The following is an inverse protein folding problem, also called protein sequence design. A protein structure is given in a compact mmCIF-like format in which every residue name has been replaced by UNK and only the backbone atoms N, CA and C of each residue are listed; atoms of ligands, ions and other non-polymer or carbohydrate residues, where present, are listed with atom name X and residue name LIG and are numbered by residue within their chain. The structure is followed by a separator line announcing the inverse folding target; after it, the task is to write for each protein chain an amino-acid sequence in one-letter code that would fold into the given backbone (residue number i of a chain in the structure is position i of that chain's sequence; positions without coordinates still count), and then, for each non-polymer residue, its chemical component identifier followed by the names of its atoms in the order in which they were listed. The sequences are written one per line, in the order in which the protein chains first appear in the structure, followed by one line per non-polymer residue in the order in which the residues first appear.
data_IF_755971823412
#
_entry.id   IF_755971823412
#
_cell.length_a   1.000
_cell.length_b   1.000
_cell.length_c   1.000
_cell.angle_alpha   90.00
_cell.angle_beta   90.00
_cell.angle_gamma   90.00
#
_symmetry.space_group_name_H-M   'P 1'
#
loop_
_entity.id
_entity.type
_entity.pdbx_description
1 polymer ?
#
# COMPACT_ATOMS: atom_id res chain seq x y z
N UNK A 1 -17.68 5.89 17.84
CA UNK A 1 -16.45 5.69 16.75
C UNK A 1 -15.46 5.56 17.37
N UNK A 2 -14.40 4.26 17.10
CA UNK A 2 -13.19 4.69 17.85
C UNK A 2 -12.06 4.76 17.20
N UNK A 3 -10.79 5.18 18.23
CA UNK A 3 -9.83 5.76 17.77
C UNK A 3 -8.76 4.80 17.85
N UNK A 4 -7.95 4.75 16.64
CA UNK A 4 -6.67 3.99 16.65
C UNK A 4 -5.71 4.49 16.99
N UNK A 5 -4.28 4.50 17.22
CA UNK A 5 -3.16 4.63 16.94
C UNK A 5 -2.27 2.87 15.75
N UNK A 6 -1.73 3.59 14.78
CA UNK A 6 -1.23 2.44 14.27
C UNK A 6 0.21 2.85 13.78
N UNK A 7 1.51 1.73 13.94
CA UNK A 7 2.61 1.63 13.37
C UNK A 7 2.80 0.75 12.59
N UNK A 8 4.09 0.86 11.80
CA UNK A 8 4.92 -0.68 11.33
C UNK A 8 5.98 -0.65 12.47
N UNK A 9 6.49 -1.44 12.18
CA UNK A 9 8.02 -2.00 13.04
C UNK A 9 8.85 -1.48 12.14
N UNK A 10 10.03 -1.32 13.15
CA UNK A 10 11.42 -0.88 11.89
C UNK A 10 11.42 0.43 11.46
N UNK A 11 12.35 0.75 10.52
CA UNK A 11 12.40 1.91 10.00
C UNK A 11 13.40 1.90 8.87
N UNK A 12 13.69 2.34 7.96
CA UNK A 12 14.79 2.72 7.05
C UNK A 12 16.13 2.15 7.10
N UNK A 13 16.30 3.00 8.52
CA UNK A 13 17.65 2.46 9.18
C UNK A 13 18.07 1.05 10.23
N UNK A 14 16.66 0.70 10.99
CA UNK A 14 16.88 0.14 11.73
C UNK A 14 15.59 -1.29 11.19
N UNK A 15 16.14 -2.15 10.40
CA UNK A 15 15.50 -2.24 9.23
C UNK A 15 14.05 -3.25 9.38
N UNK A 16 14.48 -4.24 10.54
CA UNK A 16 13.41 -5.59 11.38
C UNK A 16 14.20 -6.68 9.84
N UNK A 17 13.62 -7.70 10.04
CA UNK A 17 13.60 -8.63 8.95
C UNK A 17 13.65 -8.64 7.82
N UNK A 18 14.63 -9.20 6.50
CA UNK A 18 14.85 -8.75 5.16
C UNK A 18 15.24 -10.16 4.59
N UNK A 19 14.29 -10.02 3.23
CA UNK A 19 14.27 -11.25 2.56
C UNK A 19 14.71 -11.45 1.00
N UNK A 20 15.43 -11.28 0.32
CA UNK A 20 15.93 -11.02 -1.32
C UNK A 20 15.69 -9.31 -1.53
N UNK A 21 14.10 -9.11 -1.90
CA UNK A 21 14.00 -8.08 -2.37
C UNK A 21 13.03 -7.12 -1.26
N UNK A 22 12.37 -7.90 -0.56
CA UNK A 22 11.90 -7.76 0.22
C UNK A 22 12.46 -7.25 1.97
N UNK A 23 11.38 -6.37 2.13
CA UNK A 23 11.92 -5.26 3.40
C UNK A 23 10.73 -5.25 4.29
N UNK A 24 11.12 -5.51 5.57
CA UNK A 24 9.94 -5.82 6.67
C UNK A 24 8.83 -4.16 6.53
N UNK A 25 10.17 -3.28 7.02
CA UNK A 25 9.73 -1.96 7.44
C UNK A 25 8.78 -1.39 6.19
N UNK A 26 9.01 -2.39 4.98
CA UNK A 26 8.24 -1.71 3.53
C UNK A 26 7.26 -2.28 3.60
N UNK A 27 6.45 -3.35 3.44
CA UNK A 27 5.65 -4.06 3.70
C UNK A 27 4.88 -4.12 4.78
N UNK A 28 5.22 -4.00 5.56
CA UNK A 28 4.49 -3.39 6.73
C UNK A 28 3.43 -2.21 6.39
N UNK A 29 4.08 -0.95 6.21
CA UNK A 29 4.04 -0.12 6.01
C UNK A 29 2.25 0.17 4.64
N UNK A 30 2.78 -0.74 3.99
CA UNK A 30 1.68 -1.10 2.88
C UNK A 30 0.69 -1.67 3.41
N UNK A 31 0.25 -2.30 4.25
CA UNK A 31 -0.75 -3.07 5.19
C UNK A 31 -1.36 -2.09 5.84
N UNK A 32 -0.34 -1.38 6.82
CA UNK A 32 -0.55 -0.28 7.34
C UNK A 32 -1.52 0.66 7.33
N UNK A 33 -0.93 1.56 6.18
CA UNK A 33 -1.79 2.67 5.58
C UNK A 33 -2.97 2.15 4.84
N UNK A 34 -2.73 1.47 4.08
CA UNK A 34 -4.11 0.73 3.59
C UNK A 34 -5.28 0.31 4.96
N UNK A 35 -5.24 -0.32 6.35
CA UNK A 35 -5.78 -0.06 7.69
C UNK A 35 -6.23 1.03 7.86
N UNK A 36 -4.91 2.18 8.11
CA UNK A 36 -5.50 3.31 8.39
C UNK A 36 -6.43 4.10 7.62
N UNK A 37 -6.48 3.80 5.93
CA UNK A 37 -7.06 4.38 5.37
C UNK A 37 -8.82 3.96 4.97
N UNK A 38 -8.76 2.36 5.28
CA UNK A 38 -9.83 1.83 5.61
C UNK A 38 -10.57 2.66 6.96
N UNK A 39 -10.16 2.34 8.04
CA UNK A 39 -10.50 2.77 9.02
C UNK A 39 -10.99 4.18 9.16
N UNK A 40 -10.33 4.94 8.90
CA UNK A 40 -10.65 6.62 7.87
C UNK A 40 -11.93 6.87 7.20
N UNK A 41 -12.14 5.71 6.35
CA UNK A 41 -13.18 5.72 5.78
C UNK A 41 -14.74 5.18 6.21
N UNK A 42 -13.88 4.44 7.53
CA UNK A 42 -15.44 4.05 8.20
C UNK A 42 -15.62 5.36 9.01
N UNK A 43 -14.86 6.34 9.14
CA UNK A 43 -15.64 7.28 10.67
C UNK A 43 -14.55 7.21 11.78
N UNK A 44 -13.43 6.29 11.68
CA UNK A 44 -12.79 6.28 12.76
C UNK A 44 -11.58 7.11 12.70
N UNK A 45 -11.21 7.58 14.50
CA UNK A 45 -10.01 8.65 13.84
C UNK A 45 -8.66 7.60 14.03
N UNK A 46 -7.67 8.10 13.61
CA UNK A 46 -6.21 7.26 13.16
C UNK A 46 -5.00 8.21 13.13
N UNK A 47 -4.49 8.07 13.95
CA UNK A 47 -2.54 8.41 14.08
C UNK A 47 -1.80 7.41 13.49
N UNK A 48 -1.00 7.66 12.67
CA UNK A 48 0.42 6.83 12.44
C UNK A 48 1.13 7.17 13.11
N UNK A 49 1.92 6.48 13.92
CA UNK A 49 2.90 6.53 14.92
C UNK A 49 4.40 6.40 14.81
N UNK A 50 4.07 5.30 13.19
CA UNK A 50 5.34 5.15 12.68
C UNK A 50 6.78 6.26 12.99
N UNK A 51 7.39 5.46 13.23
CA UNK A 51 8.95 6.33 13.87
C UNK A 51 9.94 6.07 12.32
N UNK A 52 10.12 7.02 11.36
CA UNK A 52 11.09 6.71 10.19
C UNK A 52 12.36 7.29 10.46
N UNK A 53 12.89 7.66 11.53
CA UNK A 53 14.28 8.46 12.20
C UNK A 53 14.95 7.40 13.47
N UNK A 54 14.13 6.91 14.04
CA UNK A 54 15.34 6.58 14.92
C UNK A 54 16.71 5.77 14.09
N UNK A 55 17.50 5.26 14.76
CA UNK A 55 18.47 5.41 14.22
C UNK A 55 19.41 4.15 14.83
N UNK A 56 18.71 3.55 16.33
CA UNK A 56 18.98 2.45 16.94
C UNK A 56 17.39 1.69 17.15
N UNK A 57 17.61 0.26 17.62
CA UNK A 57 16.41 -0.31 17.99
C UNK A 57 15.54 0.06 19.28
N UNK A 58 16.23 0.44 20.02
CA UNK A 58 15.94 1.67 21.08
C UNK A 58 15.46 3.06 20.98
N UNK A 59 16.00 3.93 20.33
CA UNK A 59 15.37 4.86 19.94
C UNK A 59 14.01 4.97 18.88
N UNK A 60 13.88 3.80 18.16
CA UNK A 60 13.03 3.96 17.10
C UNK A 60 11.54 2.89 18.30
N UNK A 61 11.65 2.10 19.22
CA UNK A 61 10.49 1.91 19.74
C UNK A 61 10.42 2.72 20.93
N UNK A 62 11.62 3.65 21.48
CA UNK A 62 11.30 5.05 22.32
C UNK A 62 10.27 6.04 21.68
N UNK A 63 10.85 6.07 20.31
CA UNK A 63 9.65 7.20 19.58
C UNK A 63 8.42 7.05 19.03
N UNK A 64 8.39 5.43 19.01
CA UNK A 64 6.80 5.02 18.39
C UNK A 64 6.22 5.06 20.04
N UNK A 65 6.73 4.86 21.25
CA UNK A 65 5.63 4.53 22.37
C UNK A 65 5.92 6.08 22.84
N UNK A 66 6.47 7.07 22.60
CA UNK A 66 6.40 8.40 23.05
C UNK A 66 5.32 8.89 21.79
N UNK A 67 5.17 8.62 20.79
CA UNK A 67 3.97 9.19 19.79
C UNK A 67 2.40 8.49 20.32
N UNK A 68 2.72 7.22 20.69
CA UNK A 68 1.38 6.59 20.52
C UNK A 68 1.03 6.89 21.81
N UNK A 69 2.00 7.48 23.05
CA UNK A 69 1.32 7.68 24.46
C UNK A 69 1.35 8.95 24.37
N UNK A 70 1.26 10.06 23.36
CA UNK A 70 0.82 11.87 23.15
C UNK A 70 -0.65 11.50 22.38
N UNK A 71 -1.32 10.56 22.36
CA UNK A 71 -2.90 10.38 21.82
C UNK A 71 -3.30 9.66 22.94
N UNK A 72 -4.48 9.70 22.63
CA UNK A 72 -5.83 9.12 23.72
C UNK A 72 -6.43 8.56 22.85
N UNK A 73 -6.21 7.07 22.67
CA UNK A 73 -6.67 6.34 21.68
C UNK A 73 -7.05 4.73 22.17
N UNK A 74 -8.36 4.25 21.44
CA UNK A 74 -8.81 3.14 22.28
C UNK A 74 -8.00 1.89 21.99
N UNK A 75 -6.85 1.83 20.46
CA UNK A 75 -6.21 0.32 20.34
C UNK A 75 -5.29 1.57 19.75
N UNK A 76 -4.14 0.67 19.83
CA UNK A 76 -2.78 0.36 19.49
C UNK A 76 -2.39 -0.52 18.34
N UNK A 77 -1.67 -0.90 17.26
CA UNK A 77 -2.07 -1.71 16.17
C UNK A 77 -0.21 -1.58 15.62
N UNK A 78 0.45 -2.19 16.11
CA UNK A 78 1.77 -2.62 15.74
C UNK A 78 1.71 -3.39 14.20
N UNK A 79 2.61 -3.60 13.36
CA UNK A 79 2.63 -4.04 12.15
C UNK A 79 4.01 -4.51 11.61
N UNK A 80 4.25 -5.92 11.26
CA UNK A 80 5.38 -6.65 11.37
C UNK A 80 5.16 -7.92 10.30
N UNK A 81 5.95 -8.29 9.84
CA UNK A 81 6.57 -9.36 9.08
C UNK A 81 7.67 -10.46 9.99
N UNK A 82 6.72 -11.66 9.74
CA UNK A 82 8.06 -12.65 11.02
C UNK A 82 8.82 -13.17 9.99
N UNK A 83 9.89 -14.06 10.61
CA UNK A 83 11.12 -14.53 9.19
C UNK A 83 11.63 -15.29 10.34
N UNK A 84 12.03 -16.83 10.29
CA UNK A 84 13.10 -17.62 10.78
C UNK A 84 14.53 -18.31 9.99
N UNK A 85 13.49 -19.65 9.13
CA UNK A 85 14.02 -20.70 8.47
C UNK A 85 13.46 -20.89 7.09
N UNK A 86 13.14 -19.69 6.45
CA UNK A 86 12.33 -20.40 4.96
C UNK A 86 10.60 -21.24 5.20
N UNK A 87 10.52 -22.09 5.89
CA UNK A 87 9.88 -22.90 6.19
C UNK A 87 8.75 -22.65 7.44
N UNK A 88 8.85 -22.14 8.38
CA UNK A 88 8.06 -21.60 9.31
C UNK A 88 6.42 -20.30 8.47
N UNK A 89 5.68 -20.39 8.53
CA UNK A 89 5.00 -20.11 7.60
C UNK A 89 3.65 -19.40 8.92
N UNK A 90 2.45 -18.91 8.23
CA UNK A 90 1.23 -18.78 9.08
C UNK A 90 1.52 -16.92 9.95
N UNK A 91 0.46 -16.85 10.24
CA UNK A 91 -0.16 -15.46 11.20
C UNK A 91 0.12 -15.84 12.51
N UNK A 92 0.47 -14.68 13.15
CA UNK A 92 0.42 -14.57 14.73
C UNK A 92 -0.07 -13.48 14.92
N UNK A 93 -0.51 -12.89 16.26
CA UNK A 93 -0.83 -11.98 16.96
C UNK A 93 -0.63 -11.65 18.17
N UNK A 94 0.19 -10.99 18.98
CA UNK A 94 1.07 -10.94 20.11
C UNK A 94 0.29 -9.50 20.74
N UNK A 95 0.36 -10.13 22.01
CA UNK A 95 -0.83 -9.60 22.66
C UNK A 95 0.16 -9.01 24.13
N UNK A 96 -0.12 -8.17 25.27
CA UNK A 96 -0.14 -8.30 26.51
C UNK A 96 -1.38 -8.65 27.60
N UNK A 97 -2.57 -8.51 27.18
CA UNK A 97 -3.49 -8.72 27.50
C UNK A 97 -4.96 -8.97 26.55
N UNK A 98 -4.89 -8.27 25.42
CA UNK A 98 -5.55 -8.53 24.46
C UNK A 98 -5.91 -9.60 24.03
N UNK A 99 -5.97 -11.32 24.59
CA UNK A 99 -6.13 -12.29 23.97
C UNK A 99 -7.21 -12.48 22.94
N UNK A 100 -8.23 -11.90 23.79
CA UNK A 100 -9.63 -12.20 22.78
C UNK A 100 -9.47 -11.46 21.24
N UNK A 101 -9.22 -10.42 21.19
CA UNK A 101 -9.25 -9.61 19.88
C UNK A 101 -7.91 -9.99 19.49
N UNK A 102 -6.46 -10.61 19.97
CA UNK A 102 -6.04 -11.56 18.86
C UNK A 102 -6.06 -12.46 18.24
N UNK A 103 -6.89 -13.44 19.46
CA UNK A 103 -7.12 -14.78 18.61
C UNK A 103 -8.27 -14.27 17.05
N UNK A 104 -8.76 -13.17 17.54
CA UNK A 104 -9.93 -13.18 16.33
C UNK A 104 -9.25 -12.65 15.06
N UNK A 105 -8.54 -11.61 15.23
CA UNK A 105 -7.57 -11.06 13.69
C UNK A 105 -6.90 -12.20 13.29
N UNK A 106 -6.11 -13.03 14.50
CA UNK A 106 -5.27 -13.77 13.33
C UNK A 106 -6.20 -14.97 13.05
N UNK A 107 -7.22 -15.49 13.36
CA UNK A 107 -8.19 -16.33 12.58
C UNK A 107 -8.78 -16.00 11.69
N UNK A 108 -9.07 -14.13 11.42
CA UNK A 108 -9.78 -13.73 10.58
C UNK A 108 -8.79 -13.89 9.06
N UNK A 109 -7.30 -13.53 9.52
CA UNK A 109 -6.45 -13.44 8.55
C UNK A 109 -6.00 -14.66 8.01
N UNK A 110 -5.99 -15.74 8.76
CA UNK A 110 -6.09 -17.45 8.39
C UNK A 110 -6.48 -17.55 7.65
N UNK A 111 -8.38 -17.45 7.84
CA UNK A 111 -9.62 -17.58 6.83
C UNK A 111 -9.53 -16.83 5.61
N UNK A 112 -8.90 -15.64 5.65
CA UNK A 112 -9.14 -14.85 4.11
C UNK A 112 -8.22 -14.97 3.63
N UNK A 113 -6.46 -15.08 4.29
CA UNK A 113 -5.62 -15.25 3.09
C UNK A 113 -5.17 -16.21 2.98
N UNK A 114 -5.44 -17.42 3.64
CA UNK A 114 -5.08 -19.07 3.77
C UNK A 114 -3.90 -18.70 4.23
N UNK A 115 -2.90 -18.28 5.44
CA UNK A 115 -1.92 -18.24 6.09
C UNK A 115 -2.56 -19.68 7.20
N UNK A 116 -1.07 -20.30 7.41
CA UNK A 116 -1.78 -21.28 8.91
C UNK A 116 -2.18 -20.02 10.00
N UNK A 117 -2.87 -20.88 10.91
CA UNK A 117 -3.07 -19.74 11.60
C UNK A 117 -2.56 -20.46 12.49
N UNK A 118 -1.62 -19.38 13.44
CA UNK A 118 -0.30 -19.51 14.80
C UNK A 118 -1.33 -18.90 15.88
N UNK A 119 -2.22 -18.42 15.80
CA UNK A 119 -2.69 -17.79 16.87
C UNK A 119 -2.29 -16.73 17.69
N UNK A 120 -3.08 -16.26 18.85
CA UNK A 120 -2.71 -15.68 19.64
C UNK A 120 -1.34 -15.90 20.78
N UNK A 121 -0.99 -14.77 21.14
CA UNK A 121 0.48 -14.91 21.67
C UNK A 121 0.96 -14.03 22.78
N UNK A 122 0.68 -14.90 23.88
CA UNK A 122 0.92 -13.16 25.19
C UNK A 122 2.69 -13.14 24.77
N UNK A 123 2.99 -12.16 25.10
CA UNK A 123 4.02 -11.14 24.92
C UNK A 123 4.32 -9.82 25.83
N UNK A 124 4.44 -10.20 27.13
CA UNK A 124 4.87 -9.20 28.13
C UNK A 124 6.24 -9.01 28.15
N UNK A 125 7.04 -9.26 27.19
CA UNK A 125 8.48 -8.97 26.84
C UNK A 125 8.84 -7.71 25.80
N UNK A 126 7.58 -7.82 25.33
CA UNK A 126 7.57 -6.81 24.15
C UNK A 126 7.38 -5.37 24.51
N UNK A 127 8.35 -4.22 24.22
CA UNK A 127 8.47 -2.77 24.53
C UNK A 127 7.60 -2.26 24.22
N UNK A 128 6.95 -2.04 22.97
CA UNK A 128 5.56 -1.85 22.74
C UNK A 128 4.17 -2.01 23.04
N UNK A 129 4.33 -3.45 23.50
CA UNK A 129 3.10 -3.76 24.09
C UNK A 129 3.00 -3.62 25.92
N UNK A 130 4.30 -3.23 26.67
CA UNK A 130 4.22 -3.44 27.87
C UNK A 130 4.35 -1.77 28.07
N UNK A 131 4.93 -0.89 27.44
CA UNK A 131 5.08 0.66 27.92
C UNK A 131 3.86 1.66 26.85
N UNK A 132 3.20 0.55 26.20
CA UNK A 132 1.76 1.59 26.11
C UNK A 132 0.60 1.76 26.84
N UNK A 133 0.34 3.07 26.86
CA UNK A 133 -0.64 3.32 27.97
C UNK A 133 -2.20 3.05 27.59
N UNK A 134 -2.44 2.92 26.47
CA UNK A 134 -3.51 2.00 25.23
C UNK A 134 -3.38 0.74 25.21
N UNK A 135 -4.77 0.28 25.27
CA UNK A 135 -4.82 -1.21 24.41
C UNK A 135 -3.55 -1.23 23.49
N UNK A 136 -3.00 -2.91 23.31
CA UNK A 136 -2.03 -2.83 22.32
C UNK A 136 -1.84 -4.30 21.91
N UNK A 137 -1.67 -4.04 20.41
CA UNK A 137 -1.61 -5.81 19.79
C UNK A 137 -0.33 -5.48 18.40
N UNK A 138 -0.09 -6.57 18.65
CA UNK A 138 1.43 -6.58 17.10
C UNK A 138 1.32 -7.51 16.41
N UNK A 139 0.95 -7.46 15.06
CA UNK A 139 0.09 -8.53 14.48
C UNK A 139 2.01 -8.95 13.31
N UNK A 140 1.79 -9.81 13.66
CA UNK A 140 3.09 -10.68 12.96
C UNK A 140 2.33 -11.40 11.73
N UNK A 141 2.24 -10.47 10.47
CA UNK A 141 2.02 -11.39 8.85
C UNK A 141 2.64 -11.91 8.34
N UNK A 142 2.26 -13.40 8.68
CA UNK A 142 2.90 -13.99 7.47
C UNK A 142 4.80 -13.92 8.16
N UNK A 143 5.41 -14.94 7.18
CA UNK A 143 6.53 -14.90 7.17
C UNK A 143 7.42 -14.24 5.82
N UNK A 144 8.12 -13.72 5.52
CA UNK A 144 8.85 -12.71 4.95
C UNK A 144 9.30 -13.43 4.23
N UNK A 145 10.20 -14.53 4.53
CA UNK A 145 10.77 -15.36 4.15
C UNK A 145 10.45 -16.91 3.68
N UNK A 146 9.46 -17.00 3.72
CA UNK A 146 8.44 -18.30 3.30
C UNK A 146 7.44 -17.54 1.80
N UNK A 147 7.85 -18.46 0.80
CA UNK A 147 7.44 -18.19 -0.27
C UNK A 147 5.88 -18.67 -0.29
N UNK A 148 5.41 -19.55 0.39
CA UNK A 148 3.85 -19.91 0.22
C UNK A 148 3.21 -18.82 1.06
N UNK A 149 3.95 -18.22 2.27
CA UNK A 149 2.91 -16.57 2.81
C UNK A 149 3.01 -15.82 1.74
N UNK A 150 4.65 -15.63 0.99
CA UNK A 150 4.56 -14.56 0.36
C UNK A 150 3.82 -14.48 -1.05
N UNK A 151 3.50 -15.23 -1.41
CA UNK A 151 2.80 -15.91 -3.01
C UNK A 151 1.26 -15.43 -2.30
N UNK A 152 0.74 -15.65 -0.98
CA UNK A 152 -0.87 -14.91 -0.62
C UNK A 152 -1.00 -13.73 -0.32
N UNK A 153 0.00 -12.69 -0.33
CA UNK A 153 0.28 -11.58 -0.10
C UNK A 153 -0.83 -10.38 -0.63
N UNK A 154 -1.62 -10.02 -0.23
CA UNK A 154 -2.58 -8.83 -1.18
C UNK A 154 -2.36 -8.10 0.14
N UNK A 155 -1.79 -6.88 -0.05
CA UNK A 155 -2.50 -5.45 0.94
C UNK A 155 -3.48 -5.07 1.02
N UNK A 156 -4.31 -5.52 0.09
CA UNK A 156 -5.73 -5.01 0.46
C UNK A 156 -6.60 -5.59 0.39
N UNK A 157 -6.43 -7.22 0.73
CA UNK A 157 -7.34 -8.31 1.14
C UNK A 157 -6.92 -8.56 2.71
N UNK A 158 -5.21 -8.25 3.09
CA UNK A 158 -5.44 -7.96 4.23
C UNK A 158 -5.75 -7.31 4.93
N UNK A 159 -5.63 -6.33 4.70
CA UNK A 159 -6.23 -4.74 5.40
C UNK A 159 -7.78 -4.92 5.38
N UNK A 160 -8.12 -5.45 4.46
CA UNK A 160 -10.05 -5.93 4.77
C UNK A 160 -10.39 -6.41 5.82
N UNK A 161 -9.62 -7.65 5.79
CA UNK A 161 -9.51 -8.88 7.10
C UNK A 161 -9.31 -8.49 8.69
N UNK A 162 -8.13 -7.49 8.19
CA UNK A 162 -7.88 -6.82 9.89
C UNK A 162 -8.89 -6.08 9.90
N UNK A 163 -9.36 -4.96 9.42
CA UNK A 163 -10.56 -4.36 9.35
C UNK A 163 -12.04 -4.60 9.90
N UNK A 164 -12.13 -5.56 9.19
CA UNK A 164 -13.28 -6.81 9.52
C UNK A 164 -12.98 -7.31 10.83
N UNK A 165 -11.69 -7.80 11.33
CA UNK A 165 -11.73 -7.91 12.57
C UNK A 165 -11.69 -6.93 13.95
N UNK A 166 -11.41 -5.96 13.51
CA UNK A 166 -11.54 -4.86 14.43
C UNK A 166 -12.78 -4.13 14.67
N UNK A 167 -13.58 -4.13 13.38
CA UNK A 167 -14.84 -3.62 13.62
C UNK A 167 -15.90 -3.93 13.31
N UNK A 168 -16.11 -5.58 12.91
CA UNK A 168 -17.01 -5.69 11.96
C UNK A 168 -17.63 -5.52 11.11
N UNK A 169 -17.30 -4.16 10.42
CA UNK A 169 -17.80 -3.96 9.22
C UNK A 169 -16.74 -4.22 8.04
N UNK A 170 -17.23 -4.74 6.94
CA UNK A 170 -16.89 -4.68 5.49
C UNK A 170 -16.94 -3.25 5.10
N UNK A 171 -15.70 -3.04 4.30
CA UNK A 171 -15.39 -1.38 3.38
C UNK A 171 -16.86 -1.35 2.84
N UNK A 172 -18.20 -1.64 3.30
CA UNK A 172 -19.58 -1.35 2.94
C UNK A 172 -20.42 -1.04 3.32
N UNK A 173 -20.35 0.22 3.36
CA UNK A 173 -21.56 1.30 4.51
C UNK A 173 -22.47 1.31 3.63
N UNK A 174 -23.84 0.89 4.15
CA UNK A 174 -25.35 0.49 3.48
C UNK A 174 -25.77 1.87 2.95
N UNK A 175 -26.35 1.73 1.77
CA UNK A 175 -27.54 2.71 1.30
C UNK A 175 -28.33 1.43 0.17
N UNK A 176 -29.73 1.53 0.37
CA UNK A 176 -29.95 0.76 -0.85
C UNK A 176 -29.88 0.81 -2.49
N UNK A 177 -28.79 0.67 -2.78
CA UNK A 177 -28.47 0.13 -4.35
C UNK A 177 -27.77 -1.19 -4.22
N UNK A 178 -27.94 -2.13 -5.09
CA UNK A 178 -27.36 -2.98 -5.30
C UNK A 178 -26.00 -2.73 -5.04
N UNK A 179 -24.98 -3.78 -5.12
CA UNK A 179 -23.61 -3.44 -4.55
C UNK A 179 -23.29 -3.57 -6.40
N UNK A 180 -22.61 -2.35 -6.51
CA UNK A 180 -22.64 -2.38 -7.74
C UNK A 180 -21.18 -3.61 -7.57
N UNK A 181 -21.44 -3.62 -8.37
CA UNK A 181 -20.53 -5.30 -9.12
C UNK A 181 -18.83 -4.89 -8.64
N UNK A 182 -18.27 -5.99 -7.90
CA UNK A 182 -17.15 -5.60 -7.71
C UNK A 182 -16.15 -4.98 -9.05
N UNK A 183 -15.93 -4.12 -9.08
CA UNK A 183 -15.30 -3.60 -10.76
C UNK A 183 -14.25 -3.87 -10.02
N UNK A 184 -13.38 -5.17 -10.77
CA UNK A 184 -12.17 -5.37 -10.83
C UNK A 184 -11.08 -4.51 -11.60
N UNK A 185 -11.46 -3.05 -11.60
CA UNK A 185 -10.73 -2.13 -12.44
C UNK A 185 -10.23 -0.66 -11.27
N UNK A 186 -9.82 -1.45 -10.27
CA UNK A 186 -8.84 -0.21 -9.22
C UNK A 186 -7.60 -0.48 -10.35
N UNK A 187 -6.92 0.55 -10.32
CA UNK A 187 -6.38 0.28 -11.18
C UNK A 187 -4.90 1.63 -10.62
N UNK A 188 -4.77 2.33 -9.47
CA UNK A 188 -3.98 2.73 -8.29
C UNK A 188 -4.77 3.14 -7.28
N UNK A 189 -3.84 4.09 -6.60
CA UNK A 189 -3.99 5.20 -5.69
C UNK A 189 -3.00 6.70 -6.41
N UNK A 190 -3.74 7.81 -5.76
CA UNK A 190 -3.51 8.88 -5.92
C UNK A 190 -3.46 9.90 -4.76
N UNK A 191 -2.35 10.59 -4.76
CA UNK A 191 -2.72 11.72 -3.65
C UNK A 191 -2.75 12.97 -4.21
N UNK A 192 -3.67 13.56 -3.30
CA UNK A 192 -3.38 15.57 -4.00
C UNK A 192 -2.31 15.97 -3.84
N UNK A 193 -1.72 16.85 -4.87
CA UNK A 193 -0.48 17.65 -4.49
C UNK A 193 -1.03 18.69 -4.03
N UNK A 194 -1.79 19.66 -4.87
CA UNK A 194 -2.46 20.86 -5.15
C UNK A 194 -3.20 21.09 -3.20
N UNK A 195 -2.96 22.39 -2.96
CA UNK A 195 -3.96 22.57 -1.66
C UNK A 195 -5.21 22.99 -1.95
N UNK A 196 -5.81 23.09 -3.11
CA UNK A 196 -6.85 22.65 -3.32
C UNK A 196 -7.27 22.25 -4.75
N UNK A 197 -7.91 21.20 -4.76
CA UNK A 197 -7.61 20.51 -6.34
C UNK A 197 -9.17 20.26 -6.85
N UNK A 198 -9.66 20.71 -7.47
CA UNK A 198 -10.80 20.86 -8.38
C UNK A 198 -11.11 19.00 -9.10
N UNK A 199 -12.24 18.49 -8.27
CA UNK A 199 -12.34 17.38 -9.10
C UNK A 199 -13.41 17.43 -10.02
N UNK A 200 -13.63 17.38 -10.84
CA UNK A 200 -14.62 17.58 -12.30
C UNK A 200 -15.63 16.58 -12.56
N UNK A 201 -16.11 16.98 -13.20
CA UNK A 201 -17.63 15.77 -14.11
C UNK A 201 -16.91 14.85 -14.87
N UNK A 202 -16.02 15.30 -15.68
CA UNK A 202 -15.58 15.19 -17.73
C UNK A 202 -14.07 15.44 -17.45
N UNK A 203 -13.41 14.61 -18.24
CA UNK A 203 -11.84 14.73 -17.87
C UNK A 203 -11.32 16.09 -18.61
N UNK A 204 -12.21 17.53 -18.21
CA UNK A 204 -11.67 18.77 -19.43
C UNK A 204 -11.59 20.19 -18.22
N UNK A 205 -11.42 20.91 -18.47
CA UNK A 205 -11.09 21.95 -17.54
C UNK A 205 -12.89 23.14 -17.51
N UNK A 206 -13.21 22.74 -18.74
CA UNK A 206 -14.91 23.66 -18.69
C UNK A 206 -15.52 22.34 -18.26
N UNK A 207 -15.29 21.37 -17.55
CA UNK A 207 -16.88 20.59 -17.06
C UNK A 207 -16.56 20.97 -15.39
N UNK A 208 -17.90 20.75 -14.84
CA UNK A 208 -18.12 21.23 -13.38
C UNK A 208 -17.42 20.61 -12.63
N UNK A 209 -16.94 21.33 -11.68
CA UNK A 209 -16.69 20.69 -10.62
C UNK A 209 -17.62 20.33 -9.25
N UNK A 210 -16.98 18.97 -9.71
CA UNK A 210 -18.28 18.30 -8.54
C UNK A 210 -18.13 18.26 -7.29
N UNK A 211 -16.83 18.52 -6.90
CA UNK A 211 -16.03 18.49 -5.48
C UNK A 211 -14.57 18.88 -5.33
N UNK A 212 -14.06 19.05 -4.15
CA UNK A 212 -12.68 19.76 -3.76
C UNK A 212 -12.31 18.50 -3.68
N UNK A 213 -10.97 18.50 -3.06
CA UNK A 213 -9.38 17.82 -2.31
C UNK A 213 -8.63 18.51 -1.95
N UNK A 214 -8.21 18.00 -0.83
CA UNK A 214 -6.91 18.93 -0.30
C UNK A 214 -5.64 18.75 -0.26
N UNK A 215 -4.68 18.97 -0.06
CA UNK A 215 -3.61 18.35 -0.26
C UNK A 215 -3.10 17.27 0.72
N UNK A 216 -2.59 15.95 -0.30
CA UNK A 216 -2.37 14.93 0.83
C UNK A 216 -3.58 14.30 0.91
N UNK A 217 -4.34 14.28 0.63
CA UNK A 217 -5.88 13.53 0.15
C UNK A 217 -5.56 12.62 -0.41
N UNK A 218 -5.88 11.19 -0.15
CA UNK A 218 -5.48 10.03 -1.25
C UNK A 218 -6.85 9.54 -1.94
N UNK A 219 -6.57 9.43 -3.12
CA UNK A 219 -8.15 8.62 -4.20
C UNK A 219 -7.59 7.39 -4.78
N UNK A 220 -8.76 6.31 -4.54
CA UNK A 220 -8.09 5.21 -5.71
C UNK A 220 -8.66 5.90 -6.79
N UNK A 221 -7.93 5.41 -7.95
CA UNK A 221 -8.46 5.49 -9.34
C UNK A 221 -9.06 4.17 -10.07
N UNK A 222 -9.66 4.48 -10.98
CA UNK A 222 -10.32 3.28 -11.83
C UNK A 222 -10.14 3.23 -13.90
N UNK A 223 -10.00 4.31 -13.80
CA UNK A 223 -9.56 4.97 -15.34
C UNK A 223 -8.71 6.12 -15.38
N UNK A 224 -8.54 6.45 -16.69
CA UNK A 224 -7.54 7.26 -17.07
C UNK A 224 -7.80 8.11 -18.52
N UNK A 225 -7.89 9.18 -18.90
CA UNK A 225 -7.81 9.65 -19.84
C UNK A 225 -6.86 10.72 -20.21
N UNK A 226 -6.11 10.61 -21.47
CA UNK A 226 -4.97 11.45 -21.85
C UNK A 226 -5.77 12.85 -22.93
N UNK A 227 -5.77 13.54 -22.59
CA UNK A 227 -6.65 14.61 -23.54
C UNK A 227 -5.64 15.62 -24.11
N UNK A 228 -4.80 14.77 -24.60
CA UNK A 228 -3.33 15.58 -25.73
C UNK A 228 -2.24 16.49 -24.55
N UNK A 229 -2.77 16.59 -23.38
CA UNK A 229 -1.80 17.42 -23.05
C UNK A 229 -1.52 17.03 -21.42
N UNK A 230 -2.73 16.23 -20.56
CA UNK A 230 -2.79 16.06 -19.30
C UNK A 230 -3.39 14.52 -18.87
N UNK A 231 -3.09 14.07 -18.57
CA UNK A 231 -3.86 12.81 -18.04
C UNK A 231 -5.03 13.21 -16.96
N UNK A 232 -5.97 12.30 -16.77
CA UNK A 232 -7.23 12.87 -16.15
C UNK A 232 -7.41 11.38 -15.77
N UNK A 233 -7.42 11.02 -14.18
CA UNK A 233 -7.75 10.29 -13.41
C UNK A 233 -9.00 9.44 -13.05
N UNK A 234 -9.82 9.23 -13.20
CA UNK A 234 -11.48 8.79 -12.81
C UNK A 234 -11.30 8.38 -11.24
N UNK A 235 -11.60 9.00 -10.44
CA UNK A 235 -11.73 8.90 -8.33
C UNK A 235 -13.05 8.72 -8.50
N UNK A 236 -14.10 8.78 -8.88
CA UNK A 236 -15.20 8.08 -8.83
C UNK A 236 -16.30 7.95 -10.37
N UNK A 237 -16.96 8.07 -9.96
CA UNK A 237 -17.88 7.95 -11.71
C UNK A 237 -18.60 9.47 -11.28
N UNK A 238 -18.25 10.11 -12.33
CA UNK A 238 -18.22 11.62 -12.70
C UNK A 238 -17.43 12.50 -11.62
N UNK A 239 -15.92 11.81 -12.01
CA UNK A 239 -15.29 12.27 -10.63
C UNK A 239 -13.84 12.21 -11.49
N UNK A 240 -13.22 13.06 -11.74
CA UNK A 240 -11.97 13.26 -12.41
C UNK A 240 -11.37 14.24 -12.14
N UNK A 241 -9.94 13.84 -11.68
CA UNK A 241 -8.61 14.40 -11.25
C UNK A 241 -7.22 14.47 -12.27
N UNK A 242 -7.22 15.85 -12.41
CA UNK A 242 -6.16 16.00 -13.68
C UNK A 242 -4.47 15.70 -12.43
N UNK A 243 -3.39 14.98 -13.84
CA UNK A 243 -2.56 14.88 -13.03
C UNK A 243 -1.11 15.68 -12.79
N UNK A 244 -1.75 16.97 -13.05
CA UNK A 244 -0.73 18.27 -12.33
C UNK A 244 -0.85 18.45 -10.54
N UNK A 245 -2.18 17.82 -10.29
CA UNK A 245 -2.86 18.10 -8.89
C UNK A 245 -3.25 17.07 -8.26
N UNK A 246 -2.30 16.01 -9.22
CA UNK A 246 -2.47 14.85 -8.32
C UNK A 246 -1.27 13.75 -8.60
N UNK A 247 -0.64 13.34 -7.64
CA UNK A 247 0.67 12.31 -8.21
C UNK A 247 -0.10 10.65 -7.51
N UNK A 248 0.29 10.03 -9.10
CA UNK A 248 -0.02 8.37 -8.35
C UNK A 248 0.95 7.92 -7.18
N UNK A 249 0.43 7.42 -6.27
CA UNK A 249 1.45 7.21 -5.33
C UNK A 249 1.99 5.93 -5.71
N UNK A 250 3.78 6.30 -5.59
CA UNK A 250 4.68 5.20 -6.13
C UNK A 250 4.71 4.45 -4.86
N UNK A 251 4.25 3.60 -5.25
CA UNK A 251 3.93 2.03 -4.20
C UNK A 251 4.99 1.09 -4.62
N UNK A 252 6.25 1.32 -5.17
CA UNK A 252 7.24 0.72 -5.68
C UNK A 252 7.38 -0.66 -6.52
N UNK A 253 5.93 -0.27 -7.50
CA UNK A 253 5.40 -1.47 -8.13
C UNK A 253 6.31 -1.98 -9.01
N UNK A 254 6.62 -3.10 -9.02
CA UNK A 254 7.78 -3.77 -9.84
C UNK A 254 7.06 -4.68 -10.72
N UNK A 255 5.60 -4.37 -11.36
CA UNK A 255 4.22 -4.92 -12.03
C UNK A 255 3.15 -3.72 -12.56
N UNK A 256 2.70 -3.22 -13.32
CA UNK A 256 1.61 -2.55 -13.71
C UNK A 256 1.72 -2.11 -14.75
N UNK A 257 1.23 -0.60 -15.73
CA UNK A 257 1.37 -0.49 -17.23
C UNK A 257 1.83 0.82 -16.55
N UNK A 258 2.40 1.48 -18.14
CA UNK A 258 2.98 2.47 -18.09
C UNK A 258 2.73 3.50 -19.22
N UNK A 259 2.29 4.24 -19.49
CA UNK A 259 2.54 5.34 -20.72
C UNK A 259 4.21 5.80 -21.45
N UNK A 260 4.24 5.50 -22.57
CA UNK A 260 5.36 6.04 -22.61
C UNK A 260 4.85 6.48 -24.13
N UNK A 261 5.60 8.24 -23.83
CA UNK A 261 5.29 9.24 -24.58
C UNK A 261 6.82 9.79 -25.49
N UNK A 262 7.82 9.00 -25.55
CA UNK A 262 8.80 8.93 -26.22
C UNK A 262 8.96 7.97 -27.30
N UNK A 263 9.78 7.90 -28.43
CA UNK A 263 9.84 7.35 -29.23
C UNK A 263 11.47 6.98 -29.58
N UNK A 264 11.36 5.74 -30.27
CA UNK A 264 12.92 5.62 -30.48
C UNK A 264 13.81 5.23 -29.15
N UNK A 265 12.98 4.41 -27.93
CA UNK A 265 13.86 4.22 -26.69
C UNK A 265 13.92 2.74 -26.66
N UNK A 266 15.67 2.59 -26.57
CA UNK A 266 15.92 1.10 -26.68
C UNK A 266 15.31 0.11 -25.56
N UNK A 267 14.99 -1.17 -26.25
CA UNK A 267 14.22 -2.36 -25.21
C UNK A 267 15.69 -3.17 -25.43
N UNK A 268 16.16 -3.67 -24.34
CA UNK A 268 17.80 -4.53 -23.78
C UNK A 268 17.03 -5.94 -23.55
N UNK A 269 18.48 -7.28 -23.67
CA UNK A 269 18.34 -7.97 -23.09
C UNK A 269 17.95 -8.05 -21.94
N UNK A 270 18.90 -7.18 -20.69
CA UNK A 270 18.84 -7.04 -19.47
C UNK A 270 18.98 -5.32 -18.97
N UNK A 271 19.13 -5.32 -17.91
CA UNK A 271 18.69 -4.27 -17.23
C UNK A 271 20.31 -3.48 -17.04
N UNK A 272 20.94 -3.09 -18.23
CA UNK A 272 21.90 -2.34 -17.84
C UNK A 272 22.37 -1.66 -19.20
N UNK A 273 22.78 -0.46 -18.88
CA UNK A 273 23.03 0.13 -20.51
C UNK A 273 24.34 0.01 -21.65
N UNK A 274 24.60 -1.17 -20.68
CA UNK A 274 26.07 -2.15 -21.12
C UNK A 274 25.20 -3.31 -22.03
N UNK A 275 23.50 -3.93 -21.98
CA UNK A 275 23.09 -5.11 -22.24
C UNK A 275 22.86 -4.92 -23.57
N UNK A 276 22.83 -5.99 -24.59
CA UNK A 276 22.22 -5.56 -26.22
C UNK A 276 20.77 -5.12 -26.23
N UNK A 277 20.78 -3.92 -27.26
CA UNK A 277 19.55 -3.50 -27.61
C UNK A 277 18.60 -4.46 -28.37
N UNK A 278 17.96 -5.34 -27.90
CA UNK A 278 16.61 -6.41 -28.92
C UNK A 278 16.06 -5.68 -29.82
N UNK A 279 15.60 -4.97 -29.31
CA UNK A 279 14.23 -4.01 -29.81
C UNK A 279 13.77 -2.78 -29.86
N UNK A 280 13.02 -1.80 -30.10
CA UNK A 280 12.72 -0.43 -29.83
C UNK A 280 11.35 -0.28 -29.22
N UNK A 281 10.84 0.75 -28.80
CA UNK A 281 9.50 1.52 -28.55
C UNK A 281 9.69 3.01 -29.93
N UNK A 282 8.51 2.14 -30.55
CA UNK A 282 9.02 3.57 -31.78
C UNK A 282 7.59 4.03 -31.95
N UNK A 283 5.83 3.84 -31.38
CA UNK A 283 4.53 4.64 -30.83
C UNK A 283 4.88 4.78 -29.39
N UNK A 284 4.09 5.98 -29.15
CA UNK A 284 3.43 6.42 -27.80
C UNK A 284 2.17 5.20 -27.78
N UNK A 285 2.21 4.67 -26.50
CA UNK A 285 1.35 3.63 -26.61
C UNK A 285 1.37 3.52 -24.41
N UNK A 286 0.69 2.61 -24.92
CA UNK A 286 0.68 1.73 -22.77
C UNK A 286 1.46 0.72 -23.05
N UNK A 287 2.07 0.50 -22.25
CA UNK A 287 2.82 -1.04 -22.04
C UNK A 287 2.87 -1.82 -20.65
N UNK A 288 2.59 -3.03 -20.34
CA UNK A 288 2.52 -3.74 -18.94
C UNK A 288 4.30 -3.71 -19.03
N UNK A 289 4.00 -3.39 -17.76
CA UNK A 289 5.17 -3.60 -17.05
C UNK A 289 5.41 -4.86 -16.29
N UNK A 290 6.19 -5.89 -16.53
CA UNK A 290 6.58 -7.21 -15.94
C UNK A 290 7.51 -7.37 -14.45
N UNK A 291 8.58 -6.55 -14.55
CA UNK A 291 9.73 -6.68 -13.40
C UNK A 291 10.14 -5.27 -13.22
N UNK A 292 10.74 -4.71 -12.83
CA UNK A 292 11.52 -3.76 -12.14
C UNK A 292 13.00 -4.18 -11.60
N UNK A 293 13.72 -3.09 -11.85
CA UNK A 293 15.12 -3.87 -11.06
C UNK A 293 15.86 -1.85 -11.13
N UNK A 294 16.09 -1.88 -10.21
CA UNK A 294 16.62 -0.16 -10.27
C UNK A 294 15.68 0.64 -11.09
N UNK A 295 16.42 1.61 -11.75
CA UNK A 295 15.66 2.36 -12.98
C UNK A 295 15.49 1.77 -14.36
N UNK A 296 15.36 0.27 -14.44
CA UNK A 296 14.47 -0.28 -15.56
C UNK A 296 13.51 -0.95 -14.87
N UNK A 297 12.70 -1.39 -15.83
CA UNK A 297 11.64 -1.54 -16.10
C UNK A 297 11.47 -2.70 -17.50
N UNK A 298 11.00 -4.09 -17.06
CA UNK A 298 10.78 -4.63 -18.45
C UNK A 298 9.52 -4.69 -18.52
N UNK A 299 9.09 -4.32 -19.93
CA UNK A 299 7.90 -4.25 -20.85
C UNK A 299 7.53 -4.86 -21.83
N UNK A 300 6.36 -5.44 -21.98
CA UNK A 300 5.78 -5.92 -23.11
C UNK A 300 4.91 -5.28 -23.62
N UNK A 301 4.31 -4.96 -24.71
CA UNK A 301 3.28 -4.00 -25.98
C UNK A 301 3.36 -4.13 -26.59
N UNK A 302 2.44 -3.69 -28.11
CA UNK A 302 2.45 -3.06 -29.19
C UNK A 302 3.37 -4.21 -30.09
N UNK A 303 3.50 -5.44 -29.90
CA UNK A 303 4.35 -6.33 -30.56
C UNK A 303 6.20 -5.91 -30.25
N UNK A 304 6.24 -5.58 -29.10
CA UNK A 304 7.61 -5.46 -28.84
C UNK A 304 7.69 -5.88 -27.30
N UNK A 305 9.20 -6.27 -26.75
CA UNK A 305 9.56 -6.87 -25.04
C UNK A 305 10.81 -6.12 -25.19
N UNK A 306 11.43 -6.39 -23.85
CA UNK A 306 12.49 -6.03 -23.19
C UNK A 306 12.42 -4.73 -22.36
N UNK A 307 14.02 -4.39 -21.47
CA UNK A 307 14.18 -4.01 -20.59
C UNK A 307 14.16 -2.59 -21.06
N UNK A 308 14.18 -1.52 -20.55
CA UNK A 308 13.54 -0.17 -20.89
C UNK A 308 14.56 1.18 -19.65
N UNK A 309 15.30 1.82 -19.50
CA UNK A 309 15.14 2.69 -18.51
C UNK A 309 13.91 3.45 -18.54
N UNK A 310 13.67 3.51 -17.32
CA UNK A 310 12.43 4.32 -16.76
C UNK A 310 12.92 6.08 -16.63
N UNK A 311 12.60 6.40 -17.31
CA UNK A 311 12.73 8.08 -17.07
C UNK A 311 11.26 8.47 -16.51
N UNK A 312 11.22 9.22 -16.00
CA UNK A 312 9.56 10.04 -15.62
C UNK A 312 9.81 10.86 -16.71
N UNK A 313 10.75 11.85 -17.30
CA UNK A 313 10.52 12.70 -18.36
C UNK A 313 9.58 12.45 -19.58
N UNK A 314 9.85 11.24 -19.98
CA UNK A 314 8.40 10.46 -21.43
C UNK A 314 7.76 9.33 -20.22
N UNK A 315 8.09 8.42 -19.47
CA UNK A 315 6.99 7.22 -19.06
C UNK A 315 6.58 7.97 -17.68
N UNK A 316 5.23 7.51 -17.81
CA UNK A 316 4.46 7.46 -16.70
C UNK A 316 3.52 6.33 -16.61
N UNK A 317 3.55 5.98 -15.12
CA UNK A 317 2.45 4.80 -14.66
C UNK A 317 1.24 5.36 -14.72
N UNK A 318 0.57 4.09 -15.29
CA UNK A 318 -1.04 4.19 -15.41
C UNK A 318 -1.93 3.42 -15.19
N UNK A 319 -1.19 2.03 -14.69
CA UNK A 319 -2.02 0.93 -13.98
C UNK A 319 -0.61 0.41 -12.79
#
# INVERSE_FOLDING_TARGET
MAKYSLHGGHNSIVQGANWGNRKEHVMDRQVKDAVAAKLRALGHTVYDDTDEVGTTQAQNLNNIVSKTNSHDVDLVVSFHLNSYDTNANGVEVLYYDQQALSAKIAAQLSKDIGWLNRGAKERKDLYVLANTKALAILIELGFIDNEADMSKWDVNKIANSIVYALTGQTSNGGGNTQPPEENDNVLGYLTTTAEVANIRKEPNLNSPVMRQAVKGQGHTYYDWYYDGSNFWYKVAENNWMRDDIASINKDGKSKGVVWVSGTNINLRKGASTGDAVINKITKQSAYDVHYRYENWIYVTGEGVEGWMYFDESYVKWIR
#
